data_IF_991250126157
#
_entry.id   IF_991250126157
#
_cell.length_a   1.000
_cell.length_b   1.000
_cell.length_c   1.000
_cell.angle_alpha   90.00
_cell.angle_beta   90.00
_cell.angle_gamma   90.00
#
_symmetry.space_group_name_H-M   'P 1'
#
loop_
_entity.id
_entity.type
_entity.pdbx_description
1 polymer ?
#
# COMPACT_ATOMS: atom_id res chain seq x y z
N UNK A 1 18.40 -4.40 41.40
CA UNK A 1 18.98 -4.11 40.38
C UNK A 1 18.20 -2.88 39.33
N UNK A 2 18.45 -1.28 39.15
CA UNK A 2 18.03 -0.59 38.33
C UNK A 2 19.02 -0.81 37.59
N UNK A 3 18.78 -1.95 36.37
CA UNK A 3 19.18 -1.76 35.02
C UNK A 3 19.33 -0.17 34.21
N UNK A 4 20.19 0.51 34.18
CA UNK A 4 20.62 1.55 33.97
C UNK A 4 20.97 1.44 32.25
N UNK A 5 19.88 0.98 31.41
CA UNK A 5 20.06 1.21 29.94
C UNK A 5 19.55 2.39 29.26
N UNK A 6 20.82 3.12 29.61
CA UNK A 6 20.87 4.43 28.56
C UNK A 6 20.55 3.67 27.07
N UNK A 7 19.49 3.36 26.65
CA UNK A 7 19.33 3.05 24.80
C UNK A 7 19.64 4.27 24.39
N UNK A 8 20.50 4.40 23.69
CA UNK A 8 20.93 5.75 23.13
C UNK A 8 20.78 5.98 21.88
N UNK A 9 19.37 6.10 21.43
CA UNK A 9 19.17 6.14 20.02
C UNK A 9 19.84 7.35 18.96
N UNK A 10 20.22 8.06 19.68
CA UNK A 10 21.26 8.58 18.81
C UNK A 10 22.40 8.16 18.11
N UNK A 11 22.72 6.98 18.10
CA UNK A 11 23.50 5.84 16.86
C UNK A 11 22.91 5.56 15.81
N UNK A 12 22.80 6.52 14.79
CA UNK A 12 22.56 5.76 13.44
C UNK A 12 22.54 4.62 12.76
N UNK A 13 23.45 3.83 13.44
CA UNK A 13 23.43 2.43 12.87
C UNK A 13 22.43 1.52 13.58
N UNK A 14 21.65 2.12 15.15
CA UNK A 14 21.11 1.36 15.86
C UNK A 14 19.94 1.30 14.97
N UNK A 15 19.18 2.96 14.44
CA UNK A 15 18.31 3.23 13.46
C UNK A 15 18.07 2.48 11.85
N UNK A 16 19.22 2.19 11.77
CA UNK A 16 19.31 1.61 10.52
C UNK A 16 18.66 0.11 10.75
N UNK A 17 19.24 -0.50 11.69
CA UNK A 17 18.67 -1.93 12.06
C UNK A 17 17.45 -1.89 12.36
N UNK A 18 16.91 -1.05 13.18
CA UNK A 18 15.42 -1.21 13.67
C UNK A 18 14.46 -0.81 12.26
N UNK A 19 14.97 -0.34 11.08
CA UNK A 19 14.31 0.00 10.21
C UNK A 19 14.86 -0.94 8.95
N UNK A 20 15.80 -2.02 9.12
CA UNK A 20 15.88 -3.28 8.21
C UNK A 20 14.96 -4.06 9.01
N UNK A 21 14.60 -4.22 10.32
CA UNK A 21 13.66 -5.33 10.59
C UNK A 21 12.25 -4.59 9.69
N UNK A 22 12.15 -3.37 10.29
CA UNK A 22 11.16 -3.06 9.40
C UNK A 22 10.70 -3.55 8.05
N UNK A 23 11.52 -3.39 6.94
CA UNK A 23 11.74 -3.65 5.96
C UNK A 23 11.55 -5.03 5.76
N UNK A 24 11.73 -5.96 6.44
CA UNK A 24 12.23 -7.05 6.27
C UNK A 24 10.64 -7.83 6.68
N UNK A 25 9.51 -7.07 7.62
CA UNK A 25 8.60 -7.46 8.51
C UNK A 25 7.23 -7.28 7.38
N UNK A 26 7.46 -5.35 6.86
CA UNK A 26 6.59 -5.16 6.33
C UNK A 26 6.51 -4.98 5.14
N UNK A 27 7.48 -5.42 4.01
CA UNK A 27 7.84 -5.78 2.68
C UNK A 27 8.13 -6.88 2.26
N UNK A 28 8.84 -7.62 3.12
CA UNK A 28 9.19 -9.03 2.34
C UNK A 28 8.32 -9.72 3.18
N UNK A 29 7.80 -9.93 4.08
CA UNK A 29 6.92 -11.30 5.07
C UNK A 29 5.50 -9.93 5.33
N UNK A 30 4.61 -9.58 4.63
CA UNK A 30 3.59 -8.72 5.35
C UNK A 30 2.72 -9.51 6.43
N UNK A 31 2.49 -10.14 6.01
CA UNK A 31 1.43 -11.47 6.05
C UNK A 31 2.10 -12.62 7.38
N UNK A 32 3.06 -12.67 7.37
CA UNK A 32 3.53 -13.51 8.19
C UNK A 32 2.84 -12.92 9.72
N UNK A 33 1.97 -14.44 10.53
CA UNK A 33 1.68 -13.61 12.10
C UNK A 33 0.59 -14.79 12.46
N UNK A 34 -0.28 -14.61 12.77
CA UNK A 34 -1.17 -15.32 13.74
C UNK A 34 -2.48 -14.63 13.95
N UNK A 35 -3.48 -15.65 13.88
CA UNK A 35 -4.70 -14.66 14.36
C UNK A 35 -5.27 -14.85 15.68
N UNK A 36 -5.85 -13.35 16.22
CA UNK A 36 -6.61 -13.83 17.70
C UNK A 36 -7.94 -13.29 17.68
N UNK A 37 -9.02 -14.06 17.64
CA UNK A 37 -10.83 -13.81 18.01
C UNK A 37 -10.74 -13.12 16.57
N UNK A 38 -10.11 -13.85 15.82
CA UNK A 38 -10.49 -13.65 14.26
C UNK A 38 -9.76 -12.04 13.29
N UNK A 39 -8.83 -11.62 14.32
CA UNK A 39 -8.42 -10.63 14.28
C UNK A 39 -7.28 -10.92 13.34
N UNK A 40 -6.59 -10.41 12.31
CA UNK A 40 -5.05 -11.17 11.47
C UNK A 40 -4.32 -9.74 13.04
N UNK A 41 -2.70 -10.24 13.36
CA UNK A 41 -1.99 -9.98 13.44
C UNK A 41 -0.76 -10.11 12.63
N UNK A 42 -0.15 -9.41 12.61
CA UNK A 42 0.90 -9.48 11.61
C UNK A 42 2.39 -9.16 12.32
N UNK A 43 3.50 -9.85 11.89
CA UNK A 43 4.35 -9.51 12.59
C UNK A 43 4.75 -8.21 12.39
N UNK A 44 5.00 -7.45 10.98
CA UNK A 44 4.76 -5.87 10.70
C UNK A 44 4.18 -5.08 11.89
N UNK A 45 2.89 -5.58 11.64
CA UNK A 45 1.90 -4.39 12.70
C UNK A 45 2.43 -4.63 14.07
N UNK A 46 2.90 -5.74 14.39
CA UNK A 46 3.57 -6.04 16.27
C UNK A 46 4.67 -4.77 16.31
N UNK A 47 5.37 -4.70 15.07
CA UNK A 47 6.76 -4.36 15.33
C UNK A 47 6.80 -2.88 15.35
N UNK A 48 5.49 -2.54 14.70
CA UNK A 48 5.06 -0.68 14.48
C UNK A 48 4.84 -0.57 16.00
N UNK A 49 4.04 -1.30 15.97
CA UNK A 49 3.37 -0.84 17.91
C UNK A 49 4.49 -1.15 18.56
N UNK A 50 5.84 -1.90 18.83
CA UNK A 50 6.66 -1.75 19.60
C UNK A 50 7.39 -0.53 18.93
N UNK A 51 7.67 0.02 18.04
CA UNK A 51 8.61 1.53 17.66
C UNK A 51 7.66 2.41 18.12
N UNK A 52 6.50 2.17 18.24
CA UNK A 52 5.60 3.48 18.72
C UNK A 52 5.86 3.73 20.03
N UNK A 53 5.32 2.54 20.66
CA UNK A 53 6.01 2.51 22.19
C UNK A 53 7.31 2.87 22.64
N UNK A 54 8.52 2.68 21.62
CA UNK A 54 9.97 3.09 22.03
C UNK A 54 9.86 4.48 21.82
N UNK A 55 9.01 4.78 20.46
CA UNK A 55 9.00 6.35 20.46
C UNK A 55 8.53 7.16 21.48
N UNK A 56 7.20 6.73 21.98
CA UNK A 56 6.83 7.75 23.09
C UNK A 56 7.56 6.95 24.41
N UNK A 57 8.14 6.38 24.82
CA UNK A 57 9.16 6.27 26.05
C UNK A 57 10.61 7.53 25.45
N UNK A 58 11.09 7.39 24.55
CA UNK A 58 11.72 8.67 24.48
C UNK A 58 11.34 9.76 24.60
N UNK A 59 9.72 10.21 24.07
CA UNK A 59 9.33 11.30 24.56
C UNK A 59 9.31 11.85 25.73
N UNK A 60 8.99 10.93 26.77
CA UNK A 60 8.98 11.30 27.89
C UNK A 60 9.81 11.43 28.58
N UNK A 61 11.28 10.90 28.45
CA UNK A 61 12.83 11.46 28.39
C UNK A 61 13.27 12.62 28.34
N UNK A 62 12.71 12.90 26.94
CA UNK A 62 13.48 13.70 26.14
C UNK A 62 13.13 15.73 26.26
N UNK A 63 12.25 15.36 27.52
CA UNK A 63 11.00 16.86 27.53
C UNK A 63 10.86 17.77 26.27
N UNK A 64 11.21 17.48 24.97
CA UNK A 64 11.06 18.25 24.04
C UNK A 64 11.01 17.34 22.66
N UNK A 65 10.45 17.35 22.46
CA UNK A 65 9.69 16.14 20.85
C UNK A 65 9.88 17.06 19.49
N UNK A 66 10.79 17.37 19.04
CA UNK A 66 10.69 18.42 17.56
C UNK A 66 9.94 17.55 16.17
N UNK A 67 8.73 17.85 15.96
CA UNK A 67 8.41 17.28 15.06
C UNK A 67 8.24 18.56 13.97
N UNK A 68 8.76 17.91 12.79
CA UNK A 68 8.23 19.30 11.88
C UNK A 68 6.96 19.65 11.48
N UNK A 69 6.95 20.81 11.40
CA UNK A 69 5.17 21.42 11.18
C UNK A 69 4.07 21.17 9.84
N UNK A 70 5.18 20.13 9.06
CA UNK A 70 4.62 19.49 7.35
C UNK A 70 4.32 18.40 8.00
N UNK A 71 4.84 17.26 8.91
CA UNK A 71 4.09 15.84 9.36
C UNK A 71 3.16 16.02 10.45
N UNK A 72 3.37 17.41 11.26
CA UNK A 72 2.03 17.52 12.35
C UNK A 72 1.21 18.27 11.65
N UNK A 73 0.80 19.19 10.51
CA UNK A 73 -0.37 19.08 9.73
C UNK A 73 -0.65 18.20 9.27
N UNK A 74 -0.50 17.08 8.11
CA UNK A 74 -0.30 15.88 7.53
C UNK A 74 -1.24 15.10 8.59
N UNK A 75 -0.59 14.92 9.95
CA UNK A 75 -1.42 14.08 11.16
C UNK A 75 -3.07 15.13 11.26
N UNK A 76 -2.99 16.00 11.58
CA UNK A 76 -4.22 17.12 11.84
C UNK A 76 -4.87 16.69 10.87
N UNK A 77 -4.75 16.91 9.47
CA UNK A 77 -5.76 16.60 8.25
C UNK A 77 -6.17 15.43 8.48
N UNK A 78 -5.61 14.30 8.76
CA UNK A 78 -6.65 13.35 9.25
C UNK A 78 -7.66 12.98 10.33
N UNK A 79 -7.36 13.79 11.79
CA UNK A 79 -8.44 14.03 12.54
C UNK A 79 -9.42 14.22 12.42
N UNK A 80 -10.40 15.19 11.26
CA UNK A 80 -11.45 14.96 11.17
C UNK A 80 -12.44 14.01 10.45
N UNK A 81 -11.42 13.72 9.73
CA UNK A 81 -11.94 12.11 9.52
C UNK A 81 -12.58 11.22 10.20
N UNK A 82 -11.57 10.96 11.21
CA UNK A 82 -11.67 10.10 12.37
C UNK A 82 -12.77 10.28 13.08
N UNK A 83 -12.89 11.59 13.37
CA UNK A 83 -13.92 11.95 14.21
C UNK A 83 -15.17 12.02 13.77
N UNK A 84 -15.40 12.83 12.46
CA UNK A 84 -16.22 12.11 11.93
C UNK A 84 -17.02 10.47 11.47
N UNK A 85 -16.24 9.88 11.27
CA UNK A 85 -16.26 8.25 11.39
C UNK A 85 -16.98 7.58 12.83
N UNK A 86 -16.13 8.37 14.09
CA UNK A 86 -16.77 7.87 15.57
C UNK A 86 -17.87 8.18 15.94
N UNK A 87 -18.36 9.32 15.09
CA UNK A 87 -19.76 10.53 15.22
C UNK A 87 -20.37 9.32 14.80
N UNK A 88 -20.31 9.02 13.45
CA UNK A 88 -21.26 8.35 12.79
C UNK A 88 -21.08 6.79 13.34
N UNK A 89 -20.50 6.20 13.49
CA UNK A 89 -20.87 4.69 14.47
C UNK A 89 -21.63 4.91 15.82
N UNK A 90 -21.37 6.27 16.65
CA UNK A 90 -22.01 6.27 17.59
C UNK A 90 -23.60 6.78 17.70
N UNK A 91 -23.86 7.19 16.28
CA UNK A 91 -25.18 7.60 15.98
C UNK A 91 -25.76 6.87 14.95
N UNK A 92 -24.91 5.92 14.21
CA UNK A 92 -25.69 4.98 13.03
C UNK A 92 -25.46 3.91 13.81
N UNK A 93 -24.54 3.06 14.46
CA UNK A 93 -24.16 1.93 14.49
C UNK A 93 -23.18 1.20 13.62
N UNK A 94 -22.79 0.11 13.95
CA UNK A 94 -21.80 -0.68 13.33
C UNK A 94 -22.52 -2.64 13.22
N UNK A 95 -22.15 -2.34 11.93
CA UNK A 95 -23.07 -4.37 11.54
C UNK A 95 -21.49 -5.02 11.24
N UNK A 96 -20.01 -4.59 10.99
CA UNK A 96 -19.30 -4.91 10.51
C UNK A 96 -18.45 -6.16 11.87
N UNK A 97 -17.65 -6.92 10.99
CA UNK A 97 -16.97 -7.85 12.46
C UNK A 97 -16.28 -7.02 13.16
N UNK A 98 -16.03 -6.99 14.73
CA UNK A 98 -14.78 -6.31 15.12
C UNK A 98 -13.68 -6.51 14.61
N UNK A 99 -12.98 -7.34 14.08
CA UNK A 99 -11.69 -6.88 13.19
C UNK A 99 -11.56 -5.98 12.28
N UNK A 100 -13.00 -5.46 11.20
CA UNK A 100 -12.96 -4.56 10.73
C UNK A 100 -12.58 -3.29 11.21
N UNK A 101 -13.35 -3.14 12.59
CA UNK A 101 -13.54 -1.89 13.19
C UNK A 101 -11.65 -1.35 14.01
N UNK A 102 -11.30 -2.63 14.38
CA UNK A 102 -10.22 -2.20 14.57
C UNK A 102 -9.02 -1.89 13.23
N UNK A 103 -9.29 -2.84 12.16
CA UNK A 103 -8.37 -2.58 11.20
C UNK A 103 -8.45 -0.90 10.75
N UNK A 104 -9.73 -0.73 11.07
CA UNK A 104 -10.22 1.31 10.36
C UNK A 104 -9.41 1.85 11.47
N UNK A 105 -9.46 2.08 12.56
CA UNK A 105 -8.83 2.99 13.72
C UNK A 105 -6.83 2.69 13.54
N UNK A 106 -6.81 1.40 13.49
CA UNK A 106 -5.23 1.05 12.96
C UNK A 106 -4.89 1.58 12.09
N UNK A 107 -5.52 1.71 11.21
CA UNK A 107 -5.79 2.52 9.99
C UNK A 107 -5.30 4.24 9.20
N UNK A 108 -6.59 4.63 10.51
CA UNK A 108 -6.83 6.11 10.20
C UNK A 108 -6.30 6.78 11.12
N UNK A 109 -6.30 6.06 12.67
CA UNK A 109 -5.81 6.71 13.53
C UNK A 109 -4.78 6.47 14.21
N UNK A 110 -4.60 5.39 14.07
CA UNK A 110 -2.84 4.78 14.90
C UNK A 110 -1.49 4.97 13.89
N UNK A 111 -1.96 4.71 13.07
CA UNK A 111 -0.68 4.89 11.93
C UNK A 111 -0.24 6.47 11.64
N UNK A 112 -1.40 7.16 11.30
CA UNK A 112 -0.83 8.02 10.94
C UNK A 112 -0.18 8.52 12.06
N UNK A 113 -0.61 8.77 13.54
CA UNK A 113 0.03 9.35 14.48
C UNK A 113 1.63 8.32 14.97
N UNK A 114 1.46 7.40 14.69
CA UNK A 114 2.87 6.28 14.53
C UNK A 114 3.86 6.92 13.72
N UNK A 115 3.74 7.04 12.53
CA UNK A 115 4.40 8.10 11.46
C UNK A 115 4.34 9.32 11.75
N UNK A 116 3.76 10.17 12.54
CA UNK A 116 4.07 11.24 13.09
C UNK A 116 5.48 11.01 14.25
N UNK A 117 5.15 10.44 15.20
CA UNK A 117 5.98 10.12 16.16
C UNK A 117 7.60 9.07 16.12
N UNK A 118 7.45 8.15 14.41
CA UNK A 118 8.45 8.02 13.64
C UNK A 118 8.88 8.87 13.05
N UNK A 119 8.79 10.22 12.63
CA UNK A 119 9.46 11.11 11.62
C UNK A 119 10.60 11.54 12.10
N UNK A 120 11.16 11.63 13.49
CA UNK A 120 12.72 12.13 13.91
C UNK A 120 13.20 11.38 14.36
N UNK A 121 12.96 10.15 14.37
CA UNK A 121 13.40 8.89 14.39
C UNK A 121 14.07 8.57 12.89
N UNK A 122 13.29 8.73 11.46
CA UNK A 122 13.52 8.43 10.49
C UNK A 122 14.27 9.37 9.72
N UNK A 123 13.89 10.85 10.22
CA UNK A 123 15.02 11.87 10.21
C UNK A 123 16.72 11.78 10.02
N UNK A 124 16.98 11.07 10.94
CA UNK A 124 18.06 10.95 11.19
C UNK A 124 18.98 9.66 10.39
N UNK A 125 18.05 8.97 9.50
CA UNK A 125 18.88 7.72 9.29
C UNK A 125 19.47 8.11 7.84
N UNK A 126 20.33 7.90 7.05
CA UNK A 126 20.60 8.16 5.88
C UNK A 126 20.00 7.43 4.66
N UNK A 127 19.27 8.72 4.25
CA UNK A 127 18.08 8.22 3.12
C UNK A 127 18.75 7.58 1.97
N UNK A 128 19.82 7.43 1.61
CA UNK A 128 20.49 6.43 0.76
C UNK A 128 20.43 5.24 0.92
N UNK A 129 20.96 4.95 2.14
CA UNK A 129 20.88 3.43 2.97
C UNK A 129 19.27 2.90 2.76
N UNK A 130 18.14 4.08 3.26
CA UNK A 130 17.16 3.91 3.40
C UNK A 130 16.64 3.45 1.39
N UNK A 131 16.83 4.33 0.43
CA UNK A 131 17.03 4.17 -0.78
C UNK A 131 17.44 2.74 -1.34
N UNK A 132 18.46 2.02 -1.19
CA UNK A 132 18.68 1.50 -1.45
C UNK A 132 17.93 0.04 -0.74
N UNK A 133 17.99 -0.31 0.71
CA UNK A 133 17.17 -1.13 1.27
C UNK A 133 15.67 -1.36 1.08
N UNK A 134 15.01 -0.48 0.72
CA UNK A 134 13.61 -0.30 -0.08
C UNK A 134 13.95 -0.84 -1.66
N UNK A 135 14.91 -0.25 -2.67
CA UNK A 135 14.89 -1.00 -3.90
C UNK A 135 15.51 -2.58 -3.90
N UNK A 136 16.11 -2.74 -3.08
CA UNK A 136 16.48 -4.54 -2.98
C UNK A 136 15.18 -5.07 -2.70
N UNK A 137 14.55 -4.84 -1.01
CA UNK A 137 13.58 -5.41 -0.73
C UNK A 137 12.12 -5.66 -2.11
N UNK A 138 12.19 -4.38 -2.85
CA UNK A 138 11.06 -4.55 -4.12
C UNK A 138 11.63 -5.27 -5.44
N UNK A 139 13.08 -5.30 -5.18
CA UNK A 139 13.96 -6.78 -6.21
C UNK A 139 13.07 -7.93 -5.56
N UNK A 140 13.60 -8.29 -4.12
CA UNK A 140 13.23 -9.54 -3.69
C UNK A 140 12.50 -10.10 -3.89
N UNK A 141 11.24 -9.21 -3.71
CA UNK A 141 9.53 -9.69 -3.25
C UNK A 141 9.17 -10.03 -4.85
N UNK A 142 9.52 -8.88 -5.37
CA UNK A 142 9.38 -9.49 -7.32
C UNK A 142 9.74 -10.68 -7.19
N UNK A 143 11.22 -11.03 -7.52
CA UNK A 143 11.73 -12.31 -7.57
C UNK A 143 10.71 -13.41 -7.33
N UNK A 144 11.26 -13.06 -5.84
CA UNK A 144 10.00 -14.17 -5.04
C UNK A 144 8.40 -14.04 -5.69
N UNK A 145 8.03 -13.40 -5.79
CA UNK A 145 6.73 -13.78 -6.66
C UNK A 145 7.08 -14.18 -7.80
N UNK A 146 7.79 -14.00 -8.73
CA UNK A 146 7.89 -14.84 -10.02
C UNK A 146 7.91 -16.12 -10.04
N UNK A 147 8.60 -16.57 -9.14
CA UNK A 147 9.22 -18.34 -8.52
C UNK A 147 7.89 -18.55 -7.91
N UNK A 148 7.43 -18.29 -7.37
CA UNK A 148 5.76 -18.66 -6.56
C UNK A 148 4.96 -18.74 -7.87
N UNK A 149 4.55 -17.90 -8.81
CA UNK A 149 3.48 -17.72 -9.96
C UNK A 149 4.07 -18.95 -10.83
N UNK A 150 5.05 -18.93 -11.02
CA UNK A 150 5.91 -20.10 -11.82
C UNK A 150 5.85 -21.40 -11.23
N UNK A 151 6.08 -21.35 -9.90
CA UNK A 151 5.43 -22.75 -8.96
C UNK A 151 4.07 -23.38 -8.97
N UNK A 152 3.27 -22.47 -8.91
CA UNK A 152 1.76 -22.39 -8.89
C UNK A 152 1.47 -22.83 -10.27
N UNK A 153 1.58 -22.45 -11.55
CA UNK A 153 1.30 -22.36 -12.79
C UNK A 153 1.71 -23.75 -13.01
N UNK A 154 2.80 -24.50 -12.46
CA UNK A 154 2.97 -25.99 -13.22
C UNK A 154 2.67 -26.99 -11.93
N UNK A 155 2.67 -27.10 -10.79
CA UNK A 155 2.61 -27.37 -9.87
C UNK A 155 0.60 -27.66 -9.33
N UNK A 156 0.30 -26.27 -9.58
CA UNK A 156 -1.31 -25.98 -9.05
C UNK A 156 -1.13 -26.11 -7.60
N UNK A 157 -0.05 -25.93 -6.76
CA UNK A 157 0.09 -25.79 -5.45
C UNK A 157 0.66 -24.65 -4.78
N UNK A 158 0.42 -24.24 -4.03
CA UNK A 158 0.76 -22.57 -3.22
C UNK A 158 2.25 -22.93 -2.33
N UNK A 159 2.96 -22.55 -2.06
CA UNK A 159 4.15 -22.66 -1.19
C UNK A 159 3.91 -21.81 -0.51
N UNK A 160 3.30 -22.23 0.96
CA UNK A 160 2.96 -21.82 2.36
C UNK A 160 3.60 -22.04 3.28
N UNK A 161 4.23 -21.03 3.76
CA UNK A 161 5.00 -21.35 5.11
C UNK A 161 4.05 -20.68 6.25
N UNK A 162 3.53 -21.35 7.22
CA UNK A 162 2.41 -20.91 8.10
C UNK A 162 3.47 -19.76 9.14
N UNK A 163 3.13 -18.93 9.63
CA UNK A 163 3.60 -17.47 10.52
C UNK A 163 4.42 -16.78 9.73
N UNK A 164 5.17 -17.22 8.49
CA UNK A 164 6.16 -16.68 7.67
C UNK A 164 5.78 -15.75 6.38
N UNK A 165 5.31 -16.65 5.25
CA UNK A 165 4.37 -16.13 4.37
C UNK A 165 2.96 -15.79 4.06
N UNK A 166 2.35 -16.62 5.60
CA UNK A 166 0.78 -16.65 5.37
C UNK A 166 0.75 -16.78 7.07
N UNK A 167 -0.43 -16.19 7.10
CA UNK A 167 -0.70 -16.02 8.61
C UNK A 167 -1.19 -18.00 8.98
N UNK A 168 -0.87 -18.18 10.06
CA UNK A 168 -1.49 -19.51 10.32
C UNK A 168 -2.88 -19.92 10.39
N UNK A 169 -3.45 -18.54 10.60
CA UNK A 169 -4.95 -18.96 10.24
C UNK A 169 -5.76 -18.71 8.84
N UNK A 170 -4.61 -18.81 8.27
CA UNK A 170 -5.04 -18.41 6.85
C UNK A 170 -4.83 -19.73 5.96
N UNK A 171 -4.03 -20.46 6.42
CA UNK A 171 -3.33 -21.66 5.66
C UNK A 171 -3.91 -22.28 5.15
N UNK A 172 -4.31 -22.30 3.68
CA UNK A 172 -4.82 -23.20 3.17
C UNK A 172 -6.23 -22.50 2.02
N UNK A 173 -5.42 -20.94 2.72
CA UNK A 173 -6.99 -20.27 2.14
C UNK A 173 -6.27 -19.40 0.76
N UNK A 174 -5.66 -19.56 0.24
CA UNK A 174 -4.86 -18.57 -0.72
C UNK A 174 -6.23 -18.64 -2.29
N UNK A 175 -6.28 -19.73 -2.34
CA UNK A 175 -7.30 -19.83 -3.53
C UNK A 175 -8.70 -19.31 -3.27
N UNK A 176 -9.26 -18.90 -2.53
CA UNK A 176 -10.29 -17.73 -1.92
C UNK A 176 -10.37 -16.12 -2.07
N UNK A 177 -8.90 -15.86 -1.61
CA UNK A 177 -8.52 -14.66 -2.51
C UNK A 177 -8.54 -13.82 -2.90
N UNK A 178 -9.55 -13.88 -3.96
CA UNK A 178 -9.94 -13.92 -5.93
C UNK A 178 -8.34 -13.64 -6.60
N UNK A 179 -7.80 -14.56 -6.33
CA UNK A 179 -6.30 -14.78 -6.87
C UNK A 179 -6.36 -15.56 -8.13
N UNK A 180 -7.61 -16.22 -8.46
CA UNK A 180 -8.01 -16.85 -10.04
C UNK A 180 -8.27 -16.08 -10.96
N UNK A 181 -7.84 -16.05 -12.35
CA UNK A 181 -8.39 -15.29 -13.45
C UNK A 181 -8.42 -16.60 -14.50
N UNK A 182 -9.64 -16.97 -14.08
CA UNK A 182 -9.81 -18.13 -15.39
C UNK A 182 -8.97 -19.95 -14.78
N UNK A 183 -8.14 -19.95 -15.98
CA UNK A 183 -7.09 -20.89 -15.39
C UNK A 183 -5.27 -20.52 -15.09
N UNK A 184 -5.80 -19.07 -14.97
CA UNK A 184 -4.10 -18.44 -14.48
C UNK A 184 -4.69 -17.95 -13.00
N UNK A 185 -3.51 -18.26 -12.13
CA UNK A 185 -3.40 -17.40 -10.55
C UNK A 185 -2.87 -16.19 -11.07
N UNK A 186 -3.23 -15.08 -9.95
CA UNK A 186 -2.23 -13.93 -9.96
C UNK A 186 -0.65 -14.03 -9.22
N UNK A 187 -0.24 -13.43 -9.44
CA UNK A 187 1.75 -13.49 -8.83
C UNK A 187 0.90 -12.65 -7.69
N UNK A 188 1.16 -12.97 -6.28
CA UNK A 188 0.97 -12.58 -4.72
C UNK A 188 1.83 -12.69 -4.22
N UNK A 189 3.13 -13.36 -4.27
CA UNK A 189 4.68 -13.48 -3.42
C UNK A 189 4.23 -13.84 -1.83
N UNK A 190 4.69 -12.61 -0.77
CA UNK A 190 4.30 -12.74 0.27
C UNK A 190 2.87 -12.08 0.95
N UNK A 191 2.34 -11.34 0.02
CA UNK A 191 1.24 -11.01 0.36
C UNK A 191 -0.25 -11.15 0.48
N UNK A 192 -0.20 -12.36 -0.27
CA UNK A 192 -1.65 -13.36 -0.23
C UNK A 192 -2.79 -13.01 -0.58
N UNK A 193 -2.02 -11.87 -1.70
CA UNK A 193 -3.51 -11.33 -2.98
C UNK A 193 -2.49 -10.36 -3.57
N UNK A 194 -2.80 -9.95 -5.25
CA UNK A 194 -2.46 -9.83 -6.29
C UNK A 194 -2.11 -8.40 -6.27
N UNK A 195 -3.70 -7.88 -5.96
CA UNK A 195 -3.81 -6.27 -5.77
C UNK A 195 -3.02 -5.97 -4.58
N UNK A 196 -3.03 -6.50 -3.67
CA UNK A 196 -2.60 -6.03 -2.94
C UNK A 196 -0.71 -5.81 -2.70
N UNK A 197 -0.32 -6.91 -3.30
CA UNK A 197 1.00 -6.38 -3.73
C UNK A 197 1.60 -5.52 -4.98
N UNK A 198 0.72 -6.00 -5.72
CA UNK A 198 0.88 -4.98 -6.67
C UNK A 198 0.51 -3.15 -6.32
N UNK A 199 -0.37 -2.88 -5.84
CA UNK A 199 -0.30 -1.41 -5.43
C UNK A 199 0.50 -1.25 -4.58
N UNK A 200 1.09 -1.90 -3.42
CA UNK A 200 2.38 -2.18 -2.37
C UNK A 200 3.62 -1.42 -3.08
N UNK A 201 3.76 -2.67 -4.53
CA UNK A 201 5.12 -2.38 -5.00
C UNK A 201 4.88 -0.97 -5.82
N UNK A 202 3.35 -0.23 -6.43
CA UNK A 202 4.06 0.38 -7.05
C UNK A 202 3.67 2.07 -6.35
N UNK A 203 3.65 1.35 -5.04
CA UNK A 203 3.37 3.04 -3.93
C UNK A 203 5.32 3.12 -3.72
N UNK A 204 6.07 1.91 -4.41
CA UNK A 204 7.45 2.19 -3.84
C UNK A 204 8.45 2.08 -5.08
N UNK A 205 7.34 2.05 -6.47
CA UNK A 205 8.10 1.96 -7.75
C UNK A 205 8.89 3.09 -8.10
N UNK A 206 8.44 4.69 -7.34
CA UNK A 206 9.59 5.45 -8.02
C UNK A 206 10.62 5.79 -7.38
N UNK A 207 10.68 4.97 -6.40
CA UNK A 207 11.93 4.78 -5.55
C UNK A 207 13.06 3.75 -6.14
N UNK A 208 12.53 2.90 -6.23
CA UNK A 208 13.40 1.78 -6.87
C UNK A 208 13.45 1.82 -8.28
N UNK A 209 13.12 2.73 -9.65
CA UNK A 209 13.18 3.27 -10.80
C UNK A 209 14.29 4.19 -10.49
N UNK A 210 14.26 5.02 -9.64
CA UNK A 210 15.31 6.11 -9.42
C UNK A 210 16.77 5.31 -9.13
N UNK A 211 16.89 4.31 -8.08
CA UNK A 211 17.73 3.57 -7.66
C UNK A 211 18.65 2.58 -8.40
N UNK A 212 17.64 1.82 -8.80
CA UNK A 212 17.84 0.90 -9.58
C UNK A 212 18.72 1.31 -10.84
N UNK A 213 20.15 0.70 -11.06
CA UNK A 213 20.86 0.56 -12.52
C UNK A 213 20.52 -0.34 -13.55
N UNK A 214 19.91 -1.59 -12.95
CA UNK A 214 20.13 -2.49 -13.97
C UNK A 214 18.74 -2.93 -14.83
N UNK A 215 18.79 -2.77 -16.01
CA UNK A 215 17.71 -3.10 -17.09
C UNK A 215 16.94 -4.76 -16.41
N UNK A 216 17.34 -5.43 -16.26
CA UNK A 216 17.20 -6.54 -15.95
C UNK A 216 16.41 -6.77 -14.80
N UNK A 217 17.01 -6.25 -13.41
CA UNK A 217 15.91 -6.06 -11.76
C UNK A 217 14.75 -4.95 -12.30
N UNK A 218 14.68 -3.93 -12.77
CA UNK A 218 13.37 -3.25 -13.59
C UNK A 218 12.59 -4.33 -14.85
N UNK A 219 13.07 -5.29 -15.15
CA UNK A 219 12.33 -5.72 -16.15
C UNK A 219 11.23 -6.64 -15.03
N UNK A 220 12.37 -7.44 -14.09
CA UNK A 220 11.72 -8.32 -13.18
C UNK A 220 11.04 -7.63 -12.39
N UNK A 221 10.76 -6.64 -11.94
CA UNK A 221 9.43 -5.85 -11.36
C UNK A 221 8.81 -5.36 -12.00
N UNK A 222 8.78 -4.66 -12.99
CA UNK A 222 7.59 -4.63 -14.30
C UNK A 222 6.85 -6.01 -14.30
N UNK A 223 7.83 -6.63 -14.64
CA UNK A 223 7.22 -8.59 -14.80
C UNK A 223 6.20 -8.87 -13.49
N UNK A 224 6.57 -8.75 -12.75
CA UNK A 224 6.34 -8.78 -11.91
C UNK A 224 4.60 -7.91 -10.88
N UNK A 225 4.79 -6.92 -11.41
CA UNK A 225 3.39 -6.22 -11.65
C UNK A 225 2.53 -6.49 -12.47
N UNK A 226 2.68 -7.02 -13.39
CA UNK A 226 1.91 -7.39 -14.84
C UNK A 226 1.55 -8.28 -14.40
N UNK A 227 1.87 -9.33 -14.03
CA UNK A 227 1.69 -10.79 -13.45
C UNK A 227 0.70 -10.49 -12.03
N UNK A 228 0.28 -9.91 -11.86
CA UNK A 228 -1.01 -9.54 -11.11
C UNK A 228 -1.76 -9.63 -11.75
N UNK A 229 -1.97 -9.36 -12.85
CA UNK A 229 -2.98 -10.05 -13.82
C UNK A 229 -4.30 -8.47 -13.27
N UNK A 230 -4.07 -7.49 -12.79
CA UNK A 230 -4.33 -6.82 -11.98
C UNK A 230 -4.81 -5.51 -12.74
N UNK A 231 -5.72 -4.88 -13.68
CA UNK A 231 -6.06 -3.57 -14.11
C UNK A 231 -5.41 -2.68 -13.56
N UNK A 232 -6.07 -2.77 -12.01
CA UNK A 232 -5.15 -1.19 -11.18
C UNK A 232 -4.27 -1.09 -11.38
N UNK A 233 -3.73 -2.34 -11.21
CA UNK A 233 -1.67 -2.03 -11.10
C UNK A 233 -1.23 -1.73 -12.36
N UNK A 234 -2.07 -2.59 -13.63
CA UNK A 234 -2.00 -1.84 -14.69
C UNK A 234 -1.55 -0.70 -15.16
N UNK A 235 -2.99 0.06 -15.01
CA UNK A 235 -3.10 1.86 -14.83
C UNK A 235 -2.41 2.39 -14.14
N UNK A 236 -1.82 2.13 -13.09
CA UNK A 236 -0.94 2.80 -11.76
C UNK A 236 0.60 2.81 -12.68
N UNK A 237 0.91 1.25 -13.16
CA UNK A 237 1.88 1.44 -13.19
C UNK A 237 2.20 2.17 -14.71
N UNK A 238 1.06 2.41 -15.99
CA UNK A 238 1.11 3.47 -17.01
C UNK A 238 0.93 4.83 -16.43
N UNK A 239 0.11 5.29 -15.63
CA UNK A 239 0.05 6.30 -14.75
C UNK A 239 1.63 6.84 -14.76
N UNK A 240 1.85 6.18 -13.62
CA UNK A 240 3.40 6.15 -13.28
C UNK A 240 4.38 7.16 -14.76
N UNK A 241 4.72 6.30 -15.51
CA UNK A 241 5.29 5.86 -16.81
C UNK A 241 4.77 7.51 -17.48
N UNK A 242 3.90 7.95 -17.47
CA UNK A 242 3.39 8.75 -18.00
C UNK A 242 3.74 10.30 -17.32
N UNK A 243 3.72 10.40 -16.06
CA UNK A 243 4.29 11.61 -15.28
C UNK A 243 5.84 11.64 -15.60
N UNK A 244 6.73 10.49 -15.77
CA UNK A 244 7.78 10.61 -16.04
C UNK A 244 8.45 10.69 -17.16
N UNK A 245 7.88 10.49 -18.06
CA UNK A 245 8.39 10.58 -19.37
C UNK A 245 7.23 11.57 -20.48
N UNK A 246 6.40 12.44 -19.22
CA UNK A 246 5.65 13.41 -19.80
C UNK A 246 6.31 14.58 -20.96
N UNK A 247 7.63 14.60 -20.90
CA UNK A 247 8.30 15.58 -21.68
C UNK A 247 8.50 14.84 -22.99
N UNK A 248 8.72 13.66 -23.12
CA UNK A 248 8.83 12.91 -24.05
C UNK A 248 8.03 11.88 -24.44
N UNK A 249 6.68 12.13 -24.06
CA UNK A 249 5.64 11.33 -24.79
C UNK A 249 5.59 11.05 -25.86
N UNK A 250 5.55 12.43 -27.18
CA UNK A 250 5.63 12.29 -28.10
C UNK A 250 7.24 11.47 -29.14
N UNK A 251 8.30 11.77 -28.53
CA UNK A 251 9.15 10.82 -28.60
C UNK A 251 9.16 9.41 -28.43
N UNK A 252 8.60 8.90 -27.37
CA UNK A 252 8.45 7.66 -27.08
C UNK A 252 6.75 7.35 -27.22
N UNK A 253 6.15 7.28 -27.69
CA UNK A 253 4.84 7.28 -28.18
C UNK A 253 5.21 5.78 -29.51
N UNK A 254 6.43 6.18 -30.28
CA UNK A 254 6.14 4.87 -31.11
C UNK A 254 6.69 3.82 -30.79
N UNK A 255 7.55 3.81 -29.89
CA UNK A 255 8.25 2.69 -29.05
C UNK A 255 7.37 2.30 -28.08
N UNK A 256 7.06 3.10 -27.01
CA UNK A 256 5.55 2.33 -26.10
C UNK A 256 4.61 2.08 -26.88
N UNK A 257 3.77 2.55 -28.30
CA UNK A 257 3.07 1.69 -28.82
C UNK A 257 3.18 0.52 -29.34
N UNK A 258 4.53 0.57 -29.79
CA UNK A 258 5.00 -0.83 -30.51
C UNK A 258 5.55 -1.83 -29.39
N UNK A 259 5.62 -1.59 -28.56
CA UNK A 259 5.86 -2.37 -26.96
C UNK A 259 4.47 -3.05 -26.40
N UNK A 260 3.82 -2.02 -26.19
CA UNK A 260 2.60 -1.81 -25.84
C UNK A 260 1.54 -2.63 -26.92
N UNK A 261 1.98 -2.69 -27.85
CA UNK A 261 1.38 -3.51 -29.01
C UNK A 261 1.51 -4.60 -28.83
N UNK A 262 2.71 -5.24 -28.91
CA UNK A 262 3.52 -6.89 -28.68
C UNK A 262 3.33 -7.03 -27.61
N UNK A 263 2.81 -6.42 -26.18
CA UNK A 263 2.67 -6.64 -24.94
C UNK A 263 0.75 -6.97 -25.48
N UNK A 264 0.30 -6.54 -26.35
CA UNK A 264 -1.23 -6.31 -26.25
C UNK A 264 -1.56 -8.10 -27.05
N UNK A 265 -0.39 -7.99 -28.18
CA UNK A 265 -0.52 -9.10 -28.86
C UNK A 265 -0.34 -10.71 -27.79
N UNK A 266 0.89 -10.57 -27.24
CA UNK A 266 1.03 -11.35 -26.04
C UNK A 266 0.45 -11.83 -25.08
N UNK A 267 -0.84 -10.78 -24.49
CA UNK A 267 -1.72 -11.03 -23.50
C UNK A 267 -2.94 -11.35 -23.90
N UNK A 268 -2.98 -11.15 -25.41
CA UNK A 268 -4.41 -11.58 -26.09
C UNK A 268 -4.08 -13.00 -26.31
N UNK A 269 -2.76 -13.55 -26.99
CA UNK A 269 -2.31 -14.82 -26.99
C UNK A 269 -2.37 -15.45 -25.61
N UNK A 270 -2.05 -15.04 -24.60
CA UNK A 270 -2.61 -15.77 -23.28
C UNK A 270 -3.76 -15.65 -22.63
N UNK A 271 -4.65 -14.69 -23.28
CA UNK A 271 -5.78 -14.39 -22.41
C UNK A 271 -7.02 -15.53 -23.26
N UNK A 272 -6.53 -15.61 -24.63
CA UNK A 272 -7.57 -16.53 -24.69
C UNK A 272 -7.42 -18.04 -24.80
N UNK A 273 -6.57 -18.61 -24.29
CA UNK A 273 -5.97 -19.41 -23.96
C UNK A 273 -6.30 -20.13 -22.60
N UNK A 274 -6.40 -19.37 -21.81
CA UNK A 274 -6.58 -19.45 -20.43
C UNK A 274 -7.20 -18.65 -19.33
N UNK A 275 -8.09 -17.70 -19.90
CA UNK A 275 -8.39 -16.96 -19.07
C UNK A 275 -10.26 -17.21 -19.35
N UNK A 276 -11.09 -17.00 -18.60
CA UNK A 276 -12.54 -17.00 -17.65
C UNK A 276 -13.26 -16.10 -18.91
N UNK A 277 -13.20 -15.18 -19.13
CA UNK A 277 -13.53 -13.89 -20.17
C UNK A 277 -13.23 -14.08 -21.57
N UNK A 278 -12.90 -15.64 -22.29
CA UNK A 278 -12.44 -15.87 -23.97
C UNK A 278 -11.62 -15.05 -24.39
N UNK A 279 -11.23 -13.65 -24.18
CA UNK A 279 -10.92 -12.58 -24.97
C UNK A 279 -10.54 -11.69 -23.96
N UNK A 280 -8.71 -10.96 -24.49
CA UNK A 280 -8.67 -9.56 -24.02
C UNK A 280 -9.31 -8.82 -23.41
N UNK A 281 -10.24 -8.37 -24.65
CA UNK A 281 -11.15 -7.28 -24.90
C UNK A 281 -12.31 -7.81 -23.57
N UNK A 282 -12.49 -9.06 -23.70
CA UNK A 282 -13.56 -9.12 -22.09
C UNK A 282 -12.85 -9.06 -21.03
N UNK A 283 -11.31 -9.19 -20.71
CA UNK A 283 -10.91 -8.64 -19.69
C UNK A 283 -10.75 -7.24 -19.24
N UNK A 284 -10.30 -6.53 -20.11
CA UNK A 284 -10.18 -5.01 -20.13
C UNK A 284 -11.30 -4.21 -19.82
N UNK A 285 -12.62 -4.58 -20.94
CA UNK A 285 -13.83 -4.31 -20.79
C UNK A 285 -14.82 -5.18 -20.17
N UNK A 286 -14.64 -5.63 -18.87
CA UNK A 286 -15.08 -6.32 -18.27
C UNK A 286 -16.32 -5.77 -17.86
N UNK A 287 -18.08 -6.20 -17.95
CA UNK A 287 -18.75 -5.11 -17.34
C UNK A 287 -18.95 -5.58 -16.15
N UNK A 288 -18.66 -6.67 -15.68
CA UNK A 288 -18.62 -7.14 -14.21
C UNK A 288 -17.71 -6.31 -12.61
N UNK A 289 -16.82 -5.84 -13.88
CA UNK A 289 -15.73 -5.20 -12.93
C UNK A 289 -15.13 -6.09 -11.89
N UNK A 290 -15.01 -7.45 -12.58
CA UNK A 290 -14.48 -8.59 -11.63
C UNK A 290 -15.24 -8.60 -10.53
N UNK A 291 -16.92 -9.19 -10.49
CA UNK A 291 -17.41 -8.97 -9.74
C UNK A 291 -18.05 -7.67 -8.57
N UNK A 292 -17.54 -6.66 -8.79
CA UNK A 292 -17.31 -5.28 -8.16
C UNK A 292 -18.57 -5.13 -8.27
N UNK A 293 -19.30 -4.81 -9.58
CA UNK A 293 -20.37 -3.93 -9.80
C UNK A 293 -21.74 -3.90 -9.56
N UNK A 294 -21.79 -4.91 -8.58
CA UNK A 294 -22.62 -4.83 -6.91
C UNK A 294 -22.58 -3.69 -5.98
N UNK A 295 -21.11 -3.28 -6.19
CA UNK A 295 -20.85 -2.13 -5.22
C UNK A 295 -21.21 -0.87 -5.18
N UNK A 296 -21.21 -1.03 -7.17
CA UNK A 296 -22.08 0.16 -8.16
C UNK A 296 -23.22 -0.12 -7.89
N UNK A 297 -23.78 -0.97 -7.99
CA UNK A 297 -25.59 -1.04 -8.43
C UNK A 297 -26.17 -0.96 -7.02
N UNK A 298 -26.02 -1.26 -6.24
CA UNK A 298 -26.27 -0.77 -4.73
C UNK A 298 -26.34 0.60 -4.33
N UNK A 299 -25.60 1.62 -5.19
CA UNK A 299 -26.19 2.94 -5.17
C UNK A 299 -27.49 3.58 -5.07
N UNK A 300 -27.70 3.67 -3.95
CA UNK A 300 -29.41 3.87 -3.47
C UNK A 300 -29.43 5.69 -3.48
N UNK A 301 -28.78 6.58 -4.84
CA UNK A 301 -29.01 7.99 -4.64
C UNK A 301 -27.40 8.71 -3.34
N UNK A 302 -28.00 9.89 -3.73
CA UNK A 302 -26.75 11.07 -3.42
C UNK A 302 -27.22 11.12 -1.45
N UNK A 303 -26.33 10.43 -0.82
CA UNK A 303 -26.59 10.93 1.19
C UNK A 303 -25.36 12.36 1.22
N UNK A 304 -25.95 13.24 1.79
CA UNK A 304 -25.09 14.54 2.64
C UNK A 304 -24.34 14.11 3.43
N UNK A 305 -24.59 12.92 4.38
CA UNK A 305 -24.18 12.35 5.53
C UNK A 305 -24.07 10.65 5.49
N UNK A 306 -23.98 10.38 4.41
CA UNK A 306 -24.07 8.45 4.83
C UNK A 306 -25.52 8.19 5.16
N UNK A 307 -25.98 6.80 4.71
CA UNK A 307 -26.92 6.41 5.27
C UNK A 307 -27.16 4.82 5.45
N UNK A 308 -26.15 4.51 5.85
CA UNK A 308 -25.81 2.88 5.92
C UNK A 308 -24.79 3.06 7.56
N UNK A 309 -25.01 1.80 7.72
CA UNK A 309 -24.25 1.45 8.91
C UNK A 309 -22.75 0.98 8.70
N UNK A 310 -21.60 1.19 9.09
CA UNK A 310 -20.58 0.85 8.72
C UNK A 310 -20.32 -0.35 9.19
N UNK A 311 -19.70 -1.23 7.93
CA UNK A 311 -19.00 -2.64 7.87
C UNK A 311 -17.37 -2.84 7.83
N UNK A 312 -17.38 -2.10 6.42
CA UNK A 312 -16.21 -2.33 5.99
C UNK A 312 -15.84 -1.24 4.89
N UNK A 313 -14.60 -0.98 4.16
CA UNK A 313 -14.14 -0.26 3.41
C UNK A 313 -13.81 -1.14 2.72
N UNK A 314 -14.60 -1.10 1.40
CA UNK A 314 -14.55 -1.99 0.40
C UNK A 314 -13.34 -1.70 -1.02
N UNK A 315 -12.88 -2.12 -1.54
CA UNK A 315 -11.99 -2.14 -2.98
C UNK A 315 -12.05 -0.88 -3.13
N UNK A 316 -13.18 -0.10 -4.14
CA UNK A 316 -13.62 0.98 -4.49
C UNK A 316 -13.62 2.18 -3.22
N UNK A 317 -12.49 2.37 -2.95
CA UNK A 317 -12.36 2.81 -1.71
C UNK A 317 -13.13 4.36 -1.84
N UNK A 318 -13.28 5.33 -3.12
CA UNK A 318 -13.91 6.55 -2.46
C UNK A 318 -15.54 6.40 -2.60
N UNK A 319 -15.56 5.08 -3.72
CA UNK A 319 -17.53 4.94 -3.79
C UNK A 319 -17.91 4.50 -2.04
N UNK A 320 -16.51 3.18 -1.56
CA UNK A 320 -17.27 2.89 -0.28
C UNK A 320 -17.80 3.68 0.57
N UNK A 321 -16.57 5.07 1.01
CA UNK A 321 -16.50 6.11 1.67
C UNK A 321 -17.87 6.75 1.57
N UNK A 322 -18.42 7.11 0.11
CA UNK A 322 -19.29 8.24 -0.12
C UNK A 322 -20.22 6.90 -0.11
N UNK A 323 -20.68 5.60 0.23
CA UNK A 323 -22.21 5.31 0.10
C UNK A 323 -22.12 5.02 1.89
N UNK A 324 -20.94 4.77 2.68
CA UNK A 324 -21.31 5.02 4.16
C UNK A 324 -20.88 6.03 4.99
N UNK A 325 -20.33 7.09 4.34
CA UNK A 325 -20.01 8.27 5.19
C UNK A 325 -21.02 9.83 4.59
N UNK A 326 -21.40 9.42 3.10
CA UNK A 326 -22.18 10.55 2.28
C UNK A 326 -20.94 11.63 1.96
N UNK A 327 -21.25 12.87 1.49
CA UNK A 327 -20.52 13.75 0.88
C UNK A 327 -19.47 14.43 1.95
N UNK A 328 -19.86 14.67 2.88
CA UNK A 328 -19.03 14.56 4.09
C UNK A 328 -17.97 14.23 4.12
N UNK A 329 -18.14 13.03 4.74
CA UNK A 329 -16.93 12.06 4.98
C UNK A 329 -16.16 11.87 3.63
N UNK A 330 -17.05 12.15 2.49
CA UNK A 330 -15.52 11.49 1.37
C UNK A 330 -14.87 13.17 1.41
N UNK A 331 -15.40 14.42 1.52
CA UNK A 331 -14.80 15.54 1.71
C UNK A 331 -13.28 15.28 2.89
N UNK A 332 -14.15 14.56 3.86
CA UNK A 332 -13.30 14.98 5.08
C UNK A 332 -12.04 14.06 4.82
N UNK A 333 -12.34 12.25 4.48
CA UNK A 333 -11.44 11.64 3.75
C UNK A 333 -10.48 11.96 2.36
N UNK A 334 -10.78 12.86 1.54
CA UNK A 334 -10.29 13.19 0.78
C UNK A 334 -8.77 14.70 0.97
N UNK A 335 -9.52 15.15 2.21
CA UNK A 335 -8.54 16.25 2.77
C UNK A 335 -7.81 15.72 3.44
N UNK A 336 -7.68 14.26 4.47
CA UNK A 336 -7.07 13.70 5.39
C UNK A 336 -5.96 13.09 3.81
N UNK A 337 -6.12 12.36 2.74
CA UNK A 337 -5.24 12.07 2.07
C UNK A 337 -4.35 12.55 0.96
N UNK A 338 -5.16 13.88 0.37
CA UNK A 338 -4.46 14.93 0.00
C UNK A 338 -3.51 15.64 0.25
N UNK A 339 -3.65 15.85 1.04
CA UNK A 339 -3.16 16.79 2.06
C UNK A 339 -1.72 16.82 2.27
N UNK A 340 -0.99 15.84 2.42
CA UNK A 340 0.55 15.64 2.41
C UNK A 340 1.01 15.93 0.47
N UNK A 341 0.08 16.13 -0.39
CA UNK A 341 0.51 16.25 -1.63
C UNK A 341 0.45 17.83 -1.49
N UNK A 342 -0.43 18.24 -1.04
CA UNK A 342 -1.12 19.90 -1.65
C UNK A 342 0.17 20.38 -0.16
N UNK A 343 0.64 20.08 1.09
CA UNK A 343 2.01 20.44 1.42
C UNK A 343 3.22 20.35 0.77
N UNK A 344 3.37 19.25 0.05
CA UNK A 344 4.62 18.83 -1.05
C UNK A 344 4.89 19.72 -2.28
N UNK A 345 3.16 20.24 -2.51
CA UNK A 345 3.06 20.81 -3.88
C UNK A 345 3.94 22.83 -3.12
N UNK A 346 3.25 22.85 -2.18
CA UNK A 346 3.28 24.35 -1.34
C UNK A 346 4.69 24.27 -0.66
N UNK A 347 5.55 23.44 -0.80
CA UNK A 347 7.26 23.68 -0.01
C UNK A 347 8.17 23.46 -1.05
N UNK A 348 9.03 23.68 -0.55
CA UNK A 348 10.46 23.56 -1.32
C UNK A 348 11.10 22.36 -0.56
N UNK A 349 11.85 21.55 -1.33
CA UNK A 349 13.11 20.56 -0.91
C UNK A 349 12.45 19.54 -0.74
N UNK A 350 11.55 19.23 -1.23
CA UNK A 350 10.80 17.71 -0.86
C UNK A 350 10.96 16.51 -1.67
N UNK A 351 10.87 15.18 -1.32
CA UNK A 351 11.49 14.12 -1.77
C UNK A 351 10.90 13.82 -3.02
N UNK A 352 10.52 14.36 -4.04
CA UNK A 352 10.07 14.10 -5.43
C UNK A 352 9.87 12.64 -5.40
N UNK A 353 10.53 11.48 -5.55
CA UNK A 353 9.95 10.13 -5.91
C UNK A 353 8.84 9.56 -4.86
N UNK A 354 9.20 9.87 -3.20
CA UNK A 354 8.49 9.85 -2.54
C UNK A 354 6.87 10.36 -2.86
N UNK A 355 6.91 11.48 -3.28
CA UNK A 355 5.57 12.04 -3.85
C UNK A 355 5.07 11.68 -4.83
N UNK A 356 5.83 10.97 -6.15
CA UNK A 356 5.54 10.36 -6.89
C UNK A 356 4.65 9.16 -6.33
N UNK A 357 5.26 8.50 -5.45
CA UNK A 357 4.34 6.93 -4.91
C UNK A 357 3.45 7.40 -4.51
N UNK A 358 3.11 8.24 -3.85
CA UNK A 358 1.87 8.54 -3.22
C UNK A 358 0.73 9.29 -4.11
N UNK A 359 1.21 10.08 -5.06
CA UNK A 359 0.53 10.46 -5.85
C UNK A 359 -0.25 9.39 -7.12
N UNK A 360 0.94 8.32 -7.27
CA UNK A 360 0.52 7.30 -8.01
C UNK A 360 -0.75 6.33 -7.17
N UNK A 361 -0.40 6.17 -6.26
CA UNK A 361 -1.52 5.15 -5.24
C UNK A 361 -3.05 5.99 -4.94
N UNK A 362 -2.86 7.21 -4.59
CA UNK A 362 -4.13 7.86 -4.73
C UNK A 362 -5.08 8.08 -6.16
N UNK A 363 -4.22 7.91 -7.30
CA UNK A 363 -4.80 7.29 -8.40
C UNK A 363 -5.64 5.93 -8.32
N UNK A 364 -4.50 4.96 -8.43
CA UNK A 364 -5.23 3.95 -8.42
C UNK A 364 -6.68 3.61 -7.59
N UNK A 365 -6.54 4.30 -6.16
CA UNK A 365 -7.84 4.31 -4.99
C UNK A 365 -8.90 4.51 -6.08
N UNK A 366 -8.57 5.36 -7.10
CA UNK A 366 -10.45 5.14 -7.65
C UNK A 366 -10.89 3.70 -8.48
N UNK A 367 -9.96 2.97 -8.10
CA UNK A 367 -10.73 1.93 -9.06
C UNK A 367 -10.20 0.83 -7.90
N UNK A 368 -8.86 0.72 -7.62
CA UNK A 368 -8.81 -0.74 -6.49
C UNK A 368 -7.98 0.01 -5.25
N UNK A 369 -7.90 0.41 -4.27
CA UNK A 369 -7.33 1.10 -3.29
C UNK A 369 -6.57 0.04 -2.21
N UNK A 370 -7.21 -1.48 -2.33
CA UNK A 370 -7.08 -2.12 -0.65
C UNK A 370 -6.39 -1.58 0.43
N UNK A 371 -7.34 -0.73 0.57
CA UNK A 371 -6.94 0.69 1.80
C UNK A 371 -6.85 -0.10 3.18
N UNK A 372 -7.52 -0.81 3.73
CA UNK A 372 -7.63 -1.49 4.39
C UNK A 372 -7.15 -2.08 4.32
N UNK A 373 -6.80 -3.45 3.57
CA UNK A 373 -5.79 -4.44 3.52
C UNK A 373 -4.18 -4.46 4.23
N UNK A 374 -3.63 -5.34 5.04
CA UNK A 374 -2.36 -5.16 5.67
C UNK A 374 -1.99 -5.09 4.44
N UNK A 375 -0.52 -4.93 3.94
CA UNK A 375 0.12 -3.55 4.50
C UNK A 375 -0.08 -2.21 3.85
N UNK A 376 -0.81 -2.26 2.99
CA UNK A 376 -1.30 -1.03 1.90
C UNK A 376 -0.94 0.62 2.20
N UNK A 377 -2.08 1.20 3.84
CA UNK A 377 -1.97 2.26 4.61
C UNK A 377 -0.47 2.03 5.55
N UNK A 378 0.22 1.18 5.65
CA UNK A 378 1.73 1.17 6.39
C UNK A 378 2.59 2.03 5.46
N UNK A 379 2.47 1.38 4.11
CA UNK A 379 3.41 1.76 3.15
C UNK A 379 3.12 3.40 2.44
N UNK A 380 1.81 3.80 2.59
CA UNK A 380 1.33 4.60 1.93
C UNK A 380 1.75 6.66 3.29
N UNK A 381 1.52 6.28 4.33
CA UNK A 381 2.22 6.84 5.76
C UNK A 381 3.80 7.20 5.40
N UNK A 382 4.19 5.39 5.52
CA UNK A 382 5.93 5.67 5.23
C UNK A 382 6.02 6.41 4.35
N UNK A 383 5.52 6.54 2.68
CA UNK A 383 6.03 7.28 1.64
C UNK A 383 5.90 9.03 2.15
N UNK A 384 4.32 9.12 2.55
CA UNK A 384 4.09 10.86 2.99
C UNK A 384 4.90 11.28 4.01
N UNK A 385 5.40 10.46 4.84
CA UNK A 385 6.46 10.71 5.89
C UNK A 385 7.89 10.82 5.27
N UNK A 386 8.12 10.13 4.35
CA UNK A 386 9.42 9.96 3.52
C UNK A 386 9.85 11.11 2.37
N UNK A 387 8.77 12.19 1.58
CA UNK A 387 8.07 12.91 1.21
C UNK A 387 8.67 14.47 1.81
N UNK A 388 8.94 14.43 3.47
CA UNK A 388 9.08 15.49 3.59
C UNK A 388 10.98 15.63 4.35
N UNK A 389 11.16 14.17 4.25
CA UNK A 389 12.85 13.79 4.80
C UNK A 389 13.56 14.27 3.81
N UNK A 390 14.39 14.63 3.43
CA UNK A 390 15.35 15.09 1.82
C UNK A 390 16.49 14.42 2.42
N UNK A 391 17.77 14.43 1.40
CA UNK A 391 18.89 14.21 1.74
C UNK A 391 20.01 14.67 2.32
N UNK A 392 19.40 15.96 2.88
CA UNK A 392 20.97 16.64 3.67
C UNK A 392 20.30 17.07 4.90
N UNK A 393 19.27 16.53 5.66
CA UNK A 393 18.45 16.71 7.00
C UNK A 393 19.31 15.93 8.08
N UNK A 394 20.48 15.48 7.86
CA UNK A 394 21.12 14.80 8.71
C UNK A 394 22.35 16.06 9.28
#
# INVERSE_FOLDING_TARGET
MCFNYKINLNNEKIREYLFLIAVILIILIPKGGFKLAGIPITWGYLYLGFLFLLSVVLLFNKRKFLVSSKHFYCYLATLPFVLYFSINLLLRGYDGSFGNLIAFYVSFAFLPLSFLLFSPFLKKIDVVFLDKLICKAVFFVSLYGLLLFTFKQITGHYIEIPYITVNSGDLGTLEGKYNMRGSLYKLISTYNNGNIFGVCILLLFPIFHKENKSNLKLAVVILALLLTLSRTVWLGLLFYFILIYRDKIFKLIKIYAFLGFVFFLFATLLMNKYFQYKSFSGFILDSNLGGRINQIRQFTGLSFFGSQTFDFIEEIVYLSIFKQFGIVGLLLFCISFFFPIYIALSTKNNNYYYLLGSITYLFVCFSDGCMLYIPTLAFFYFVNTMIFISKNSA
#
